data_IF_929192476809
#
_entry.id   IF_929192476809
#
_cell.length_a   1.000
_cell.length_b   1.000
_cell.length_c   1.000
_cell.angle_alpha   90.00
_cell.angle_beta   90.00
_cell.angle_gamma   90.00
#
_symmetry.space_group_name_H-M   'P 1'
#
loop_
_entity.id
_entity.type
_entity.pdbx_description
1 polymer ?
#
# COMPACT_ATOMS: atom_id res chain seq x y z
N UNK A 1 -4.38 20.98 -3.92
CA UNK A 1 -4.54 20.34 -2.77
C UNK A 1 -5.86 20.05 -2.30
N UNK A 2 -6.34 18.98 -2.14
CA UNK A 2 -7.83 18.43 -1.39
C UNK A 2 -7.75 18.31 -0.19
N UNK A 3 -8.67 18.81 0.72
CA UNK A 3 -9.43 18.62 1.71
C UNK A 3 -10.46 17.53 2.06
N UNK A 4 -10.16 16.65 2.80
CA UNK A 4 -11.09 15.70 3.06
C UNK A 4 -11.26 15.96 4.35
N UNK A 5 -12.68 15.21 4.83
CA UNK A 5 -13.81 15.41 5.86
C UNK A 5 -12.83 14.21 6.72
N UNK A 6 -12.86 14.56 8.36
CA UNK A 6 -12.52 13.49 9.33
C UNK A 6 -13.73 13.21 9.75
N UNK A 7 -14.48 12.13 9.89
CA UNK A 7 -15.79 11.61 10.96
C UNK A 7 -15.15 10.16 11.59
N UNK A 8 -16.76 9.96 12.18
CA UNK A 8 -15.91 9.26 13.71
C UNK A 8 -17.03 7.72 12.62
N UNK A 9 -16.36 6.60 12.77
CA UNK A 9 -17.46 5.16 12.21
C UNK A 9 -16.74 4.02 13.23
N UNK A 10 -17.84 3.74 13.78
CA UNK A 10 -17.57 2.67 15.00
C UNK A 10 -16.67 2.89 16.38
N UNK A 11 -16.77 4.19 16.57
CA UNK A 11 -15.93 4.82 17.66
C UNK A 11 -14.47 5.13 17.32
N UNK A 12 -14.34 5.24 15.88
CA UNK A 12 -13.01 4.93 15.40
C UNK A 12 -12.89 5.97 14.55
N UNK A 13 -11.61 6.99 14.32
CA UNK A 13 -11.67 8.29 13.45
C UNK A 13 -11.29 7.37 12.00
N UNK A 14 -12.37 8.34 11.30
CA UNK A 14 -12.16 7.94 9.68
C UNK A 14 -11.62 9.18 8.83
N UNK A 15 -10.83 8.98 7.47
CA UNK A 15 -11.31 10.10 6.88
C UNK A 15 -12.14 9.34 5.47
N UNK A 16 -12.95 10.64 5.07
CA UNK A 16 -13.37 10.30 3.73
C UNK A 16 -12.49 10.85 2.31
N UNK A 17 -12.09 9.51 1.95
CA UNK A 17 -11.48 9.89 0.77
C UNK A 17 -12.07 10.31 -0.29
N UNK A 18 -11.52 11.40 -1.36
CA UNK A 18 -12.50 11.49 -2.51
C UNK A 18 -12.07 10.56 -3.71
N UNK A 19 -12.45 10.72 -4.67
CA UNK A 19 -12.45 9.75 -6.03
C UNK A 19 -11.18 10.07 -6.27
N UNK A 20 -10.31 10.25 -6.24
CA UNK A 20 -8.98 11.01 -7.12
C UNK A 20 -7.77 10.03 -5.87
N UNK A 21 -8.14 9.79 -4.60
CA UNK A 21 -7.42 9.69 -3.67
C UNK A 21 -7.70 8.22 -3.37
N UNK A 22 -8.58 7.23 -4.12
CA UNK A 22 -9.10 5.88 -3.89
C UNK A 22 -7.67 5.26 -4.10
N UNK A 23 -7.58 3.91 -3.36
CA UNK A 23 -7.05 3.00 -3.02
C UNK A 23 -7.76 1.45 -4.26
N UNK A 24 -7.17 1.03 -4.96
CA UNK A 24 -7.13 -0.27 -5.07
C UNK A 24 -7.18 -1.88 -4.91
N UNK A 25 -6.55 -1.43 -3.53
CA UNK A 25 -6.55 -2.50 -2.53
C UNK A 25 -6.83 -2.43 -1.42
N UNK A 26 -7.23 -3.44 -0.68
CA UNK A 26 -8.79 -3.28 0.63
C UNK A 26 -7.78 -3.33 1.39
N UNK A 27 -6.45 -3.20 1.84
CA UNK A 27 -5.49 -2.87 2.73
C UNK A 27 -3.94 -1.64 2.65
N UNK A 28 -4.19 -1.00 3.36
CA UNK A 28 -3.08 -0.39 3.65
C UNK A 28 -2.38 0.45 4.52
N UNK A 29 -0.93 0.08 4.50
CA UNK A 29 0.43 0.12 5.54
C UNK A 29 -0.01 1.73 5.78
N UNK A 30 0.13 2.13 7.47
CA UNK A 30 0.23 3.32 7.58
C UNK A 30 1.34 3.35 8.82
N UNK A 31 1.78 4.35 8.44
CA UNK A 31 2.98 5.29 9.37
C UNK A 31 2.57 7.01 9.53
N UNK A 32 3.25 6.84 10.88
CA UNK A 32 3.89 8.30 11.26
C UNK A 32 4.94 9.29 10.55
N UNK A 33 4.57 10.24 9.95
CA UNK A 33 6.15 11.21 10.05
C UNK A 33 5.74 12.49 10.21
N UNK A 34 6.37 12.37 11.26
CA UNK A 34 6.05 13.70 12.16
C UNK A 34 4.74 14.60 12.37
N UNK A 35 4.12 15.52 12.27
CA UNK A 35 2.65 15.66 12.54
C UNK A 35 1.77 14.73 11.06
N UNK A 36 2.34 14.10 10.20
CA UNK A 36 1.90 13.41 8.66
C UNK A 36 1.32 12.66 8.74
N UNK A 37 0.40 11.62 8.52
CA UNK A 37 0.17 9.97 8.21
C UNK A 37 0.27 9.99 6.73
N UNK A 38 1.20 8.74 6.47
CA UNK A 38 1.24 8.21 5.09
C UNK A 38 0.48 6.88 5.29
N UNK A 39 -0.24 6.63 4.02
CA UNK A 39 -1.23 5.47 3.74
C UNK A 39 -0.14 4.79 2.49
N UNK A 40 -0.13 4.05 2.57
CA UNK A 40 0.94 3.31 1.15
C UNK A 40 0.07 1.90 0.84
N UNK A 41 -0.34 1.98 -0.13
CA UNK A 41 -1.27 0.71 -0.57
C UNK A 41 -0.76 -1.00 -0.31
N UNK A 42 -1.58 -2.07 0.17
CA UNK A 42 -0.30 -3.21 0.65
C UNK A 42 -0.71 -4.06 -0.72
N UNK A 43 0.25 -4.15 -1.52
CA UNK A 43 0.15 -5.39 -2.87
C UNK A 43 -0.64 -6.46 -1.81
N UNK A 44 -1.66 -7.33 -2.57
CA UNK A 44 -2.00 -8.52 -2.06
C UNK A 44 -1.16 -9.49 -2.21
N UNK A 45 -0.33 -9.83 -3.40
CA UNK A 45 0.96 -10.27 -4.04
C UNK A 45 1.71 -10.16 -4.70
N UNK A 46 2.79 -10.58 -4.76
CA UNK A 46 4.21 -10.12 -4.94
C UNK A 46 4.17 -9.61 -6.89
N UNK A 47 2.78 -9.50 -7.44
CA UNK A 47 2.87 -9.29 -8.66
C UNK A 47 3.40 -8.21 -9.18
N UNK A 48 3.86 -7.36 -8.30
CA UNK A 48 4.77 -6.32 -8.66
C UNK A 48 6.05 -6.47 -8.76
N UNK A 49 6.59 -7.85 -8.25
CA UNK A 49 8.04 -8.23 -8.25
C UNK A 49 8.35 -8.04 -9.84
N UNK A 50 7.11 -9.08 -10.63
CA UNK A 50 7.20 -9.95 -12.21
C UNK A 50 8.17 -8.88 -13.24
N UNK A 51 7.70 -7.59 -13.35
CA UNK A 51 8.76 -6.93 -14.17
C UNK A 51 10.31 -6.76 -13.64
N UNK A 52 10.81 -6.94 -12.53
CA UNK A 52 12.03 -6.64 -11.93
C UNK A 52 12.82 -8.25 -11.51
N UNK A 53 11.82 -9.09 -11.86
CA UNK A 53 12.58 -10.74 -11.76
C UNK A 53 13.21 -10.92 -12.83
N UNK A 54 14.23 -11.41 -13.29
CA UNK A 54 15.01 -11.77 -13.79
C UNK A 54 15.18 -13.36 -13.79
N UNK A 55 15.24 -14.02 -15.04
CA UNK A 55 15.53 -15.64 -14.95
C UNK A 55 16.24 -15.95 -13.89
N UNK A 56 16.22 -17.19 -13.48
CA UNK A 56 17.21 -17.51 -12.15
C UNK A 56 18.71 -18.01 -13.05
N UNK A 57 19.79 -17.66 -11.98
CA UNK A 57 20.46 -17.87 -13.08
C UNK A 57 21.07 -19.86 -12.63
N UNK A 58 21.57 -20.22 -13.52
CA UNK A 58 21.92 -21.39 -13.45
C UNK A 58 22.20 -22.28 -12.75
N UNK A 59 23.45 -20.89 -11.56
CA UNK A 59 24.35 -21.71 -10.49
C UNK A 59 23.34 -22.02 -9.25
N UNK A 60 22.10 -20.88 -9.41
CA UNK A 60 21.32 -20.86 -8.01
C UNK A 60 20.56 -22.07 -8.53
N UNK A 61 20.09 -22.77 -9.09
CA UNK A 61 19.12 -24.04 -9.76
C UNK A 61 19.62 -25.17 -9.25
N UNK A 62 20.98 -25.19 -9.62
CA UNK A 62 21.92 -26.62 -9.13
C UNK A 62 22.10 -26.90 -7.74
N UNK A 63 22.26 -25.81 -6.72
CA UNK A 63 22.70 -25.89 -5.91
C UNK A 63 21.50 -26.59 -4.76
N UNK A 64 22.06 -27.56 -4.11
CA UNK A 64 21.10 -28.62 -3.36
C UNK A 64 21.44 -28.52 -1.90
#
# INVERSE_FOLDING_TARGET
>A
MDIAKIFKHGGSQAVRLPKDFRFDTTEVRIRRHGASVILEPMPRDWAWLTPLIGPVDAGFETCR
#
